data_IF_000256474886
#
_entry.id   IF_000256474886
#
_cell.length_a   1.000
_cell.length_b   1.000
_cell.length_c   1.000
_cell.angle_alpha   90.00
_cell.angle_beta   90.00
_cell.angle_gamma   90.00
#
_symmetry.space_group_name_H-M   'P 1'
#
loop_
_entity.id
_entity.type
_entity.pdbx_description
1 polymer ?
#
# COMPACT_ATOMS: atom_id res chain seq x y z
N UNK A 1 0.60 10.76 -7.02
CA UNK A 1 1.32 10.23 -7.83
C UNK A 1 0.90 8.86 -7.93
N UNK A 2 -0.41 8.19 -8.40
CA UNK A 2 -0.40 6.79 -8.38
C UNK A 2 -0.61 6.53 -9.92
N UNK A 3 0.33 6.86 -10.86
CA UNK A 3 0.64 6.50 -12.51
C UNK A 3 0.73 5.15 -12.34
N UNK A 4 -0.14 4.37 -12.46
CA UNK A 4 -0.72 2.57 -12.44
C UNK A 4 -1.02 2.28 -13.53
N UNK A 5 0.24 2.73 -14.45
CA UNK A 5 -0.17 1.99 -15.82
C UNK A 5 -0.56 0.55 -16.20
N UNK A 6 -0.68 0.18 -17.47
CA UNK A 6 -1.49 -1.16 -17.71
C UNK A 6 0.12 -2.14 -17.55
N UNK A 7 0.82 -1.37 -17.35
CA UNK A 7 2.19 -1.99 -17.61
C UNK A 7 2.60 -2.08 -15.78
N UNK A 8 2.60 -1.63 -15.12
CA UNK A 8 2.65 -2.14 -13.76
C UNK A 8 1.39 -2.98 -13.49
N UNK A 9 0.22 -3.01 -13.81
CA UNK A 9 -0.71 -3.83 -13.30
C UNK A 9 0.20 -5.32 -13.67
N UNK A 10 0.43 -5.19 -14.89
CA UNK A 10 1.04 -6.34 -15.46
C UNK A 10 2.12 -6.83 -14.30
N UNK A 11 2.94 -6.12 -14.33
CA UNK A 11 4.50 -6.10 -13.43
C UNK A 11 4.06 -6.82 -12.52
N UNK A 12 2.79 -6.06 -11.12
CA UNK A 12 2.56 -6.20 -10.59
C UNK A 12 2.14 -7.89 -10.40
N UNK A 13 1.29 -7.64 -11.18
CA UNK A 13 0.85 -9.28 -11.38
C UNK A 13 1.50 -10.69 -11.27
N UNK A 14 2.54 -10.31 -12.35
CA UNK A 14 3.69 -11.20 -12.36
C UNK A 14 4.04 -11.45 -11.43
N UNK A 15 4.77 -10.55 -10.60
CA UNK A 15 5.35 -10.69 -9.48
C UNK A 15 4.64 -11.63 -8.16
N UNK A 16 3.32 -10.90 -8.18
CA UNK A 16 2.00 -11.78 -7.16
C UNK A 16 1.68 -13.09 -7.43
N UNK A 17 1.83 -13.55 -8.66
CA UNK A 17 2.19 -14.91 -9.26
C UNK A 17 2.94 -15.75 -8.88
N UNK A 18 4.65 -14.98 -8.94
CA UNK A 18 5.80 -15.46 -8.51
C UNK A 18 5.98 -16.00 -7.35
N UNK A 19 5.30 -14.72 -6.54
CA UNK A 19 5.86 -14.98 -4.96
C UNK A 19 4.58 -15.87 -4.17
N UNK A 20 3.37 -15.37 -4.40
CA UNK A 20 2.30 -15.91 -3.67
C UNK A 20 1.47 -17.42 -4.96
N UNK A 21 2.35 -17.46 -6.00
CA UNK A 21 1.56 -18.61 -6.97
C UNK A 21 0.41 -18.18 -7.34
N UNK A 22 0.45 -18.86 -8.66
CA UNK A 22 -1.13 -18.30 -9.13
C UNK A 22 -2.34 -18.83 -9.38
N UNK A 23 -2.39 -20.02 -8.02
CA UNK A 23 -3.55 -20.78 -7.82
C UNK A 23 -3.61 -20.08 -6.34
N UNK A 24 -2.92 -18.83 -5.39
CA UNK A 24 -3.32 -18.87 -4.14
C UNK A 24 -3.51 -17.25 -4.22
N UNK A 25 -2.61 -16.35 -5.80
CA UNK A 25 -3.38 -15.06 -5.34
C UNK A 25 -5.22 -15.15 -5.61
N UNK A 26 -5.90 -15.80 -6.45
CA UNK A 26 -7.07 -15.80 -6.70
C UNK A 26 -7.72 -15.88 -5.35
N UNK A 27 -7.16 -16.96 -4.77
CA UNK A 27 -7.86 -17.47 -3.08
C UNK A 27 -8.11 -16.49 -2.40
N UNK A 28 -6.30 -15.99 -2.23
CA UNK A 28 -6.81 -14.73 -1.32
C UNK A 28 -7.78 -13.83 -1.74
N UNK A 29 -7.77 -13.20 -2.92
CA UNK A 29 -8.51 -12.36 -3.41
C UNK A 29 -10.05 -12.43 -3.19
N UNK A 30 -10.44 -13.82 -3.24
CA UNK A 30 -11.77 -15.10 -2.97
C UNK A 30 -12.14 -14.52 -1.55
N UNK A 31 -11.58 -14.93 -0.75
CA UNK A 31 -11.40 -14.54 0.61
C UNK A 31 -11.50 -12.98 1.09
N UNK A 32 -10.52 -11.78 0.60
CA UNK A 32 -10.94 -10.88 0.72
C UNK A 32 -12.30 -10.12 0.49
N UNK A 33 -12.33 -10.42 -0.80
CA UNK A 33 -13.34 -9.69 -1.89
C UNK A 33 -14.98 -10.53 -0.83
N UNK A 34 -14.71 -11.73 -0.11
CA UNK A 34 -16.12 -11.59 0.79
C UNK A 34 -16.29 -11.33 1.84
N UNK A 35 -14.78 -10.96 2.63
CA UNK A 35 -15.08 -10.24 3.50
C UNK A 35 -15.78 -8.90 3.12
N UNK A 36 -14.65 -7.86 1.87
CA UNK A 36 -15.25 -6.89 2.14
C UNK A 36 -16.71 -6.57 1.35
N UNK A 37 -17.01 -8.12 0.72
CA UNK A 37 -18.85 -8.09 0.52
C UNK A 37 -19.54 -8.17 1.68
N UNK A 38 -19.25 -9.05 2.26
CA UNK A 38 -19.53 -8.65 3.89
C UNK A 38 -19.63 -7.30 4.34
N UNK A 39 -18.97 -6.93 4.62
CA UNK A 39 -18.59 -5.43 4.75
C UNK A 39 -19.97 -4.48 4.11
N UNK A 40 -19.47 -4.38 2.99
CA UNK A 40 -20.50 -3.22 2.69
C UNK A 40 -21.91 -3.86 2.48
N UNK A 41 -22.26 -5.03 2.96
CA UNK A 41 -23.66 -4.91 2.71
C UNK A 41 -23.93 -4.40 4.38
N UNK A 42 -22.97 -4.50 5.62
CA UNK A 42 -23.30 -4.40 7.06
C UNK A 42 -23.70 -2.90 6.91
N UNK A 43 -22.75 -2.07 5.93
CA UNK A 43 -22.77 -0.05 5.78
C UNK A 43 -23.85 -0.10 5.54
N UNK A 44 -24.53 -0.94 4.29
CA UNK A 44 -25.97 -0.90 3.23
C UNK A 44 -27.37 -0.95 4.38
N UNK A 45 -27.03 -1.76 5.21
CA UNK A 45 -28.19 -2.41 5.71
C UNK A 45 -28.17 -0.87 7.04
N UNK A 46 -26.70 -0.19 7.84
CA UNK A 46 -26.48 0.58 8.80
C UNK A 46 -26.83 1.81 7.76
N UNK A 47 -26.94 1.91 6.89
CA UNK A 47 -27.02 3.40 5.99
C UNK A 47 -28.42 3.43 5.87
N UNK A 48 -29.31 2.44 5.47
CA UNK A 48 -30.73 2.17 5.15
C UNK A 48 -31.52 2.55 6.61
N UNK A 49 -30.81 2.36 7.92
CA UNK A 49 -31.66 2.12 9.09
C UNK A 49 -31.26 3.74 9.63
N UNK A 50 -30.32 4.42 9.24
CA UNK A 50 -29.55 5.80 9.39
C UNK A 50 -30.72 6.81 8.29
N UNK A 51 -30.62 6.65 7.29
CA UNK A 51 -31.58 7.25 6.55
C UNK A 51 -33.45 7.19 6.98
N UNK A 52 -33.92 5.93 7.63
CA UNK A 52 -35.28 5.76 8.53
C UNK A 52 -35.11 6.52 9.26
N UNK A 53 -33.83 6.59 10.61
CA UNK A 53 -34.35 7.51 11.88
C UNK A 53 -34.21 8.49 12.28
N UNK A 54 -32.89 9.25 11.96
CA UNK A 54 -33.00 10.33 12.17
C UNK A 54 -31.58 11.53 11.53
N UNK A 55 -31.74 12.58 11.32
CA UNK A 55 -31.16 13.84 10.91
C UNK A 55 -29.69 13.36 11.05
N UNK A 56 -28.81 13.85 9.56
CA UNK A 56 -27.56 13.72 9.51
C UNK A 56 -26.81 14.89 10.44
N UNK A 57 -26.60 15.23 11.92
CA UNK A 57 -25.95 15.43 12.83
C UNK A 57 -25.06 14.78 13.68
N UNK A 58 -25.83 13.32 13.71
CA UNK A 58 -25.16 12.85 14.73
C UNK A 58 -23.77 11.92 14.67
N UNK A 59 -23.86 11.72 13.29
CA UNK A 59 -22.96 11.26 12.88
C UNK A 59 -21.90 12.08 11.85
N UNK A 60 -21.88 12.97 12.12
CA UNK A 60 -20.33 14.25 11.74
C UNK A 60 -19.41 14.42 12.19
N UNK A 61 -19.82 14.56 13.84
CA UNK A 61 -18.76 13.92 14.96
C UNK A 61 -17.45 12.93 14.94
N UNK A 62 -18.35 11.52 15.18
CA UNK A 62 -17.82 10.43 14.85
C UNK A 62 -16.88 10.35 13.39
N UNK A 63 -17.45 10.50 12.50
CA UNK A 63 -16.65 10.78 10.94
C UNK A 63 -15.47 11.92 11.25
N UNK A 64 -15.73 13.11 11.60
CA UNK A 64 -14.77 13.86 11.74
C UNK A 64 -13.52 13.33 12.66
N UNK A 65 -13.97 12.42 13.34
CA UNK A 65 -12.84 12.23 14.66
C UNK A 65 -12.05 10.91 13.89
N UNK A 66 -12.72 10.08 13.46
CA UNK A 66 -12.22 9.28 12.75
C UNK A 66 -11.13 9.57 11.71
N UNK A 67 -11.70 10.08 10.78
CA UNK A 67 -10.92 11.34 9.99
C UNK A 67 -9.51 12.01 10.74
N UNK A 68 -9.55 12.39 11.59
CA UNK A 68 -8.59 13.35 12.13
C UNK A 68 -7.55 12.13 12.37
N UNK A 69 -7.65 10.87 13.44
CA UNK A 69 -7.57 9.72 13.68
C UNK A 69 -6.32 8.96 12.75
N UNK A 70 -7.36 8.91 11.29
CA UNK A 70 -6.80 8.38 10.56
C UNK A 70 -5.54 8.98 9.71
N UNK A 71 -5.51 10.46 9.49
CA UNK A 71 -4.92 11.34 9.02
C UNK A 71 -3.94 11.22 10.10
N UNK A 72 -3.81 11.40 11.22
CA UNK A 72 -2.46 11.42 12.24
C UNK A 72 -2.09 10.37 12.09
N UNK A 73 -2.65 9.38 12.03
CA UNK A 73 -1.66 7.55 11.80
C UNK A 73 -0.82 7.97 10.61
N UNK A 74 -1.71 8.44 9.58
CA UNK A 74 -1.04 8.20 8.50
C UNK A 74 0.29 9.27 8.23
N UNK A 75 0.12 10.27 8.81
CA UNK A 75 1.15 11.52 8.40
C UNK A 75 2.21 10.74 9.49
N UNK A 76 2.37 9.94 10.35
CA UNK A 76 3.16 9.28 10.90
C UNK A 76 4.17 8.21 10.47
N UNK A 77 3.37 7.23 9.84
CA UNK A 77 3.35 6.35 8.89
C UNK A 77 4.46 6.72 7.97
N UNK A 78 3.54 7.85 7.38
CA UNK A 78 4.67 9.11 6.31
C UNK A 78 5.85 9.30 6.70
N UNK A 79 6.40 10.00 7.76
CA UNK A 79 7.25 10.18 8.73
C UNK A 79 8.25 9.09 9.01
N UNK A 80 7.79 8.44 9.70
CA UNK A 80 8.32 6.87 9.87
C UNK A 80 9.00 6.58 8.46
N UNK A 81 8.13 6.16 7.14
CA UNK A 81 8.68 5.80 5.60
C UNK A 81 9.84 6.95 5.53
N UNK A 82 9.93 7.89 5.40
CA UNK A 82 10.51 9.01 5.11
C UNK A 82 12.16 8.73 5.83
N UNK A 83 12.21 8.68 7.12
CA UNK A 83 13.37 8.23 7.62
C UNK A 83 13.80 7.15 6.93
N UNK A 84 13.20 6.19 6.94
CA UNK A 84 13.92 5.16 6.27
C UNK A 84 14.57 4.72 4.78
N UNK A 85 13.73 5.74 4.33
CA UNK A 85 14.08 6.13 2.56
C UNK A 85 15.74 6.86 2.52
N UNK A 86 15.61 7.29 3.77
CA UNK A 86 16.87 7.82 3.70
C UNK A 86 18.56 6.82 4.08
N UNK A 87 18.09 5.71 4.27
CA UNK A 87 19.02 4.62 4.23
C UNK A 87 19.19 3.98 2.57
N UNK A 88 19.66 4.90 2.23
CA UNK A 88 20.59 4.72 0.53
C UNK A 88 21.47 3.43 0.76
N UNK A 89 21.22 2.44 -0.13
CA UNK A 89 22.19 1.01 -0.02
C UNK A 89 23.17 1.27 -0.61
N UNK A 90 24.36 0.79 0.32
CA UNK A 90 25.93 1.25 -0.55
C UNK A 90 25.94 0.27 -1.26
N UNK A 91 26.43 0.97 -2.88
CA UNK A 91 26.99 0.28 -3.82
C UNK A 91 27.99 0.04 -3.70
N UNK A 92 28.36 -1.66 -4.58
CA UNK A 92 29.70 -2.47 -4.18
C UNK A 92 30.27 -2.02 -5.12
N UNK A 93 30.91 -0.92 -4.77
CA UNK A 93 32.25 -0.98 -5.42
C UNK A 93 33.45 -2.24 -5.91
N UNK A 94 32.87 -2.65 -7.02
CA UNK A 94 33.72 -3.33 -7.78
C UNK A 94 34.20 -3.05 -8.59
N UNK A 95 35.83 -3.88 -8.55
CA UNK A 95 36.92 -3.89 -8.70
C UNK A 95 38.25 -2.76 -8.40
N UNK A 96 38.64 -2.88 -7.31
CA UNK A 96 39.74 -4.06 -7.21
C UNK A 96 41.16 -3.78 -8.47
N UNK A 97 41.94 -2.90 -7.94
CA UNK A 97 43.40 -2.77 -8.17
C UNK A 97 43.86 -3.91 -9.10
N UNK A 98 44.31 -3.87 -10.11
CA UNK A 98 44.68 -5.21 -10.81
C UNK A 98 45.77 -4.22 -11.80
N UNK A 99 46.90 -3.87 -11.54
CA UNK A 99 47.86 -3.34 -13.25
C UNK A 99 48.52 -2.02 -12.85
N UNK A 100 49.47 -2.55 -12.06
CA UNK A 100 50.83 -2.17 -11.74
C UNK A 100 51.62 -2.50 -13.23
N UNK A 101 52.20 -1.30 -14.36
CA UNK A 101 53.99 -2.11 -14.54
C UNK A 101 53.82 -0.54 -14.90
N UNK A 102 54.92 0.19 -15.04
CA UNK A 102 56.02 0.72 -15.65
C UNK A 102 56.30 1.40 -17.31
N UNK A 103 57.33 1.92 -16.94
CA UNK A 103 57.67 2.40 -18.20
C UNK A 103 57.60 3.58 -19.33
N UNK A 104 58.17 4.69 -19.19
CA UNK A 104 59.26 4.92 -18.95
C UNK A 104 60.01 5.62 -20.31
N UNK A 105 59.62 6.54 -21.29
CA UNK A 105 60.77 7.37 -21.86
C UNK A 105 60.07 8.89 -22.40
#
# INVERSE_FOLDING_TARGET
MFDVGFAEILLLSLVGLLVLGPERLPRVARTLGGLARKARGSWLSLKRTIDAEMRAEELKEPLKHFEKEIKSTVDEVRSGVSSLKDFEPPQPDSTDKLGKTNDGD
#
